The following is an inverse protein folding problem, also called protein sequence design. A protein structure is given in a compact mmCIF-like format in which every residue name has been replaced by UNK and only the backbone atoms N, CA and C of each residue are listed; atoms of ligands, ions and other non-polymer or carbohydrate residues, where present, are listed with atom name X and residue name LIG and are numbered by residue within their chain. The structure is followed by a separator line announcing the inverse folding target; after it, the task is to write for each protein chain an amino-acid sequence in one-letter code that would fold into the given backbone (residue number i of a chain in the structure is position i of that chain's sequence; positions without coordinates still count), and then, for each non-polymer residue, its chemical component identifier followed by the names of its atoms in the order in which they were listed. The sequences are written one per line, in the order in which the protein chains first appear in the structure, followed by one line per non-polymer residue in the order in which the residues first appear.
data_IF_646082201123
#
_entry.id   IF_646082201123
#
_cell.length_a   1.000
_cell.length_b   1.000
_cell.length_c   1.000
_cell.angle_alpha   90.00
_cell.angle_beta   90.00
_cell.angle_gamma   90.00
#
_symmetry.space_group_name_H-M   'P 1'
#
loop_
_entity.id
_entity.type
_entity.pdbx_description
1 polymer ?
#
# COMPACT_ATOMS: atom_id res chain seq x y z
N UNK A 1 -13.34 16.18 1.49
CA UNK A 1 -13.76 16.29 2.96
C UNK A 1 -12.34 15.34 3.53
N UNK A 2 -11.66 16.02 4.61
CA UNK A 2 -10.71 15.28 5.05
C UNK A 2 -11.14 14.06 5.96
N UNK A 3 -10.72 12.86 5.60
CA UNK A 3 -10.34 11.76 5.49
C UNK A 3 -9.93 11.69 7.40
N UNK A 4 -10.64 10.27 7.67
CA UNK A 4 -10.55 10.33 9.47
C UNK A 4 -9.90 9.15 9.55
N UNK A 5 -8.92 8.64 10.37
CA UNK A 5 -8.51 7.35 10.80
C UNK A 5 -8.79 7.34 12.59
N UNK A 6 -8.46 6.55 13.45
CA UNK A 6 -8.04 6.24 14.74
C UNK A 6 -7.45 4.95 15.15
N UNK A 7 -5.78 5.35 15.39
CA UNK A 7 -5.29 4.08 15.66
C UNK A 7 -4.52 4.31 17.10
N UNK A 8 -4.82 3.48 18.32
CA UNK A 8 -4.39 3.40 19.43
C UNK A 8 -5.29 4.25 20.21
N UNK A 9 -6.20 4.27 19.65
CA UNK A 9 -7.70 5.64 20.85
C UNK A 9 -7.28 6.94 20.05
N UNK A 10 -5.96 7.25 19.25
CA UNK A 10 -6.02 8.63 18.88
C UNK A 10 -6.34 9.10 17.48
N UNK A 11 -7.21 10.03 17.19
CA UNK A 11 -7.79 10.61 15.96
C UNK A 11 -6.50 10.92 15.12
N UNK A 12 -6.66 10.72 13.88
CA UNK A 12 -5.86 11.80 12.64
C UNK A 12 -6.55 11.71 11.48
N UNK A 13 -6.25 13.17 10.80
CA UNK A 13 -7.14 13.62 9.53
C UNK A 13 -5.97 13.53 8.64
N UNK A 14 -6.43 12.85 7.05
CA UNK A 14 -5.28 13.44 5.93
C UNK A 14 -6.05 14.19 5.46
N UNK A 15 -5.88 15.17 4.95
CA UNK A 15 -6.37 15.78 3.48
C UNK A 15 -4.90 16.61 2.77
N UNK A 16 -5.31 16.44 1.19
CA UNK A 16 -3.82 17.16 0.54
C UNK A 16 -2.47 17.04 0.72
N UNK A 17 -2.08 15.67 0.84
CA UNK A 17 -1.14 14.88 1.08
C UNK A 17 -0.59 15.11 2.68
N UNK A 18 -1.36 15.11 3.56
CA UNK A 18 -0.89 15.78 5.05
C UNK A 18 -1.74 15.00 5.97
N UNK A 19 -0.96 14.69 7.07
CA UNK A 19 -1.77 14.10 8.48
C UNK A 19 -1.33 15.48 9.34
N UNK A 20 -2.93 15.34 9.90
CA UNK A 20 -2.74 16.10 11.49
C UNK A 20 -3.18 15.09 12.07
N UNK A 21 -3.24 15.22 13.63
CA UNK A 21 -3.14 14.40 14.22
C UNK A 21 -2.39 15.19 15.78
N UNK A 22 -3.18 15.50 17.12
CA UNK A 22 -2.87 16.04 18.06
C UNK A 22 -1.66 15.38 19.21
N UNK A 23 -1.71 13.55 18.78
CA UNK A 23 -0.08 13.19 19.22
C UNK A 23 0.84 12.85 18.06
N UNK A 24 1.88 13.84 18.80
CA UNK A 24 3.20 14.23 17.67
C UNK A 24 3.69 12.27 17.30
N UNK A 25 4.04 11.75 18.24
CA UNK A 25 4.21 10.44 18.15
C UNK A 25 3.43 9.47 16.93
N UNK A 26 2.37 9.84 16.87
CA UNK A 26 1.49 8.90 15.81
C UNK A 26 1.53 9.99 14.82
N UNK A 27 1.44 11.60 15.04
CA UNK A 27 2.05 12.22 13.82
C UNK A 27 3.30 11.89 12.88
N UNK A 28 4.13 11.74 13.25
CA UNK A 28 5.39 11.35 13.17
C UNK A 28 5.43 9.93 12.18
N UNK A 29 4.62 9.21 12.95
CA UNK A 29 4.75 7.98 12.73
C UNK A 29 3.84 7.53 11.08
N UNK A 30 2.61 8.47 11.29
CA UNK A 30 1.67 8.93 9.75
C UNK A 30 2.60 9.78 8.80
N UNK A 31 3.15 10.66 9.07
CA UNK A 31 3.88 11.39 8.50
C UNK A 31 5.00 10.52 7.18
N UNK A 32 5.70 9.62 8.30
CA UNK A 32 6.29 8.80 7.57
C UNK A 32 5.80 7.81 6.07
N UNK A 33 4.16 7.75 6.43
CA UNK A 33 3.49 7.12 5.31
C UNK A 33 3.02 8.14 4.34
N UNK A 34 3.02 9.39 4.46
CA UNK A 34 2.66 10.25 3.75
C UNK A 34 2.93 10.45 2.50
N UNK A 35 1.35 10.40 1.42
CA UNK A 35 1.52 10.57 -0.14
C UNK A 35 0.90 11.79 -0.35
N UNK A 36 2.17 12.53 -0.63
CA UNK A 36 1.98 14.11 -1.40
C UNK A 36 1.12 13.97 -2.64
N UNK A 37 0.88 13.23 -3.37
CA UNK A 37 0.14 13.03 -4.53
C UNK A 37 -1.71 12.51 -4.16
N UNK A 38 -1.61 12.07 -3.21
CA UNK A 38 -2.94 11.84 -2.99
C UNK A 38 -4.01 13.16 -2.44
N UNK A 39 -4.49 13.75 -3.93
CA UNK A 39 -5.11 14.97 -3.84
C UNK A 39 -6.36 14.86 -3.83
N UNK A 40 -7.09 14.02 -4.52
CA UNK A 40 -8.69 13.90 -4.78
C UNK A 40 -8.93 12.72 -3.65
N UNK A 41 -10.71 13.23 -3.08
CA UNK A 41 -11.07 12.40 -2.38
C UNK A 41 -11.09 10.66 -2.43
N UNK A 42 -11.29 9.93 -3.69
CA UNK A 42 -11.06 8.85 -3.41
C UNK A 42 -9.77 8.23 -2.69
N UNK A 43 -8.04 8.82 -3.51
CA UNK A 43 -7.03 8.72 -3.47
C UNK A 43 -6.59 8.96 -1.85
N UNK A 44 -6.81 9.96 -1.03
CA UNK A 44 -7.23 10.56 0.34
C UNK A 44 -8.06 9.54 0.86
N UNK A 45 -9.30 8.93 0.37
CA UNK A 45 -9.26 7.40 1.54
C UNK A 45 -8.58 6.47 1.48
N UNK A 46 -8.22 5.97 0.04
CA UNK A 46 -7.51 5.03 -0.34
C UNK A 46 -6.08 4.90 0.72
N UNK A 47 -5.61 6.15 0.83
CA UNK A 47 -4.45 6.44 1.62
C UNK A 47 -4.73 6.12 2.90
N UNK A 48 -5.81 6.84 3.33
CA UNK A 48 -6.20 6.64 4.94
C UNK A 48 -6.53 5.31 5.47
N UNK A 49 -7.02 4.31 4.31
CA UNK A 49 -7.68 3.40 4.71
C UNK A 49 -6.19 2.01 4.61
N UNK A 50 -4.91 2.42 4.05
CA UNK A 50 -3.99 1.56 4.03
C UNK A 50 -3.32 1.82 5.05
N UNK A 51 -3.29 3.21 5.36
CA UNK A 51 -2.21 4.01 6.74
C UNK A 51 -3.26 3.36 7.82
N UNK A 52 -4.35 3.19 8.20
CA UNK A 52 -4.97 2.79 8.90
C UNK A 52 -4.81 1.31 8.87
N UNK A 53 -4.68 0.30 8.25
CA UNK A 53 -5.23 -0.93 7.88
C UNK A 53 -3.22 -1.41 8.44
N UNK A 54 -2.82 -0.86 8.17
CA UNK A 54 -0.87 -1.00 8.30
C UNK A 54 -0.45 -0.76 10.27
N UNK A 55 -1.56 -0.29 10.59
CA UNK A 55 -1.67 0.12 12.01
C UNK A 55 -2.32 -1.09 12.73
N UNK A 56 -3.52 -1.29 12.36
CA UNK A 56 -4.69 -2.14 12.75
C UNK A 56 -5.47 -1.24 13.73
N UNK A 57 -5.87 0.04 12.51
CA UNK A 57 -6.59 0.63 13.25
C UNK A 57 -8.20 1.06 12.42
N UNK A 58 -8.45 2.13 12.63
CA UNK A 58 -10.22 2.16 11.77
C UNK A 58 -9.66 3.20 11.44
N UNK A 59 -11.16 3.34 10.64
CA UNK A 59 -11.65 4.31 9.02
C UNK A 59 -12.74 4.83 9.60
N UNK A 60 -13.04 5.70 9.52
CA UNK A 60 -14.14 6.63 9.69
C UNK A 60 -15.02 6.43 8.50
N UNK A 61 -16.55 6.00 8.85
CA UNK A 61 -17.33 5.59 7.52
C UNK A 61 -18.60 6.62 7.51
N UNK A 62 -19.81 6.78 6.87
CA UNK A 62 -20.94 7.27 7.21
C UNK A 62 -22.14 6.60 8.42
N UNK A 63 -21.48 5.28 9.04
CA UNK A 63 -22.13 4.81 9.70
C UNK A 63 -21.53 4.01 11.26
N UNK A 64 -20.20 4.78 11.26
CA UNK A 64 -19.30 5.34 12.44
C UNK A 64 -17.94 4.64 12.35
N UNK A 65 -17.12 4.21 13.01
CA UNK A 65 -15.99 3.38 12.84
C UNK A 65 -15.70 2.61 12.46
N UNK A 66 -15.51 2.08 11.32
CA UNK A 66 -14.95 0.50 11.01
C UNK A 66 -13.39 -0.10 10.85
N UNK A 67 -13.30 -1.51 11.15
CA UNK A 67 -12.10 -1.76 11.34
C UNK A 67 -11.07 -2.08 9.94
N UNK A 68 -10.03 -0.72 9.22
CA UNK A 68 -9.39 -0.82 8.26
C UNK A 68 -8.56 -2.25 8.21
N UNK A 69 -8.88 -2.78 6.86
CA UNK A 69 -8.56 -4.15 6.34
C UNK A 69 -7.08 -3.90 6.16
N UNK A 70 -6.84 -5.19 6.75
CA UNK A 70 -4.75 -5.14 6.73
C UNK A 70 -4.59 -5.07 5.09
N UNK A 71 -3.71 -4.11 4.59
CA UNK A 71 -2.94 -3.81 3.30
C UNK A 71 -2.48 -5.52 2.76
N UNK A 72 -2.56 -5.32 1.51
CA UNK A 72 -1.54 -6.54 0.70
C UNK A 72 -0.13 -6.68 1.34
N UNK A 73 0.55 -8.10 1.42
CA UNK A 73 1.97 -7.82 1.53
C UNK A 73 2.69 -7.20 0.19
N UNK A 74 3.52 -6.03 0.24
CA UNK A 74 4.21 -5.61 -0.82
C UNK A 74 4.89 -6.29 -1.49
N UNK A 75 5.05 -7.15 -1.09
CA UNK A 75 6.47 -7.97 -1.55
C UNK A 75 5.60 -9.58 -1.01
N UNK A 76 5.57 -10.30 -2.74
CA UNK A 76 5.02 -11.92 -2.36
C UNK A 76 5.99 -13.21 -2.97
N UNK A 77 5.68 -14.04 -2.14
CA UNK A 77 7.17 -14.95 -2.35
C UNK A 77 7.20 -15.10 -4.03
N UNK A 78 6.22 -15.01 -4.80
CA UNK A 78 6.06 -15.25 -6.62
C UNK A 78 7.23 -14.15 -6.98
N UNK A 79 7.21 -12.94 -6.32
CA UNK A 79 8.31 -11.93 -6.96
C UNK A 79 9.79 -12.43 -6.85
N UNK A 80 9.72 -13.19 -5.85
CA UNK A 80 11.60 -14.40 -6.15
C UNK A 80 11.49 -15.57 -6.87
N UNK A 81 10.22 -15.94 -7.60
CA UNK A 81 10.44 -16.86 -8.05
C UNK A 81 11.39 -16.77 -9.52
N UNK A 82 12.08 -17.60 -10.07
CA UNK A 82 12.80 -17.38 -11.19
C UNK A 82 12.00 -17.35 -12.35
N UNK A 83 12.14 -15.93 -12.72
CA UNK A 83 11.11 -16.04 -13.97
C UNK A 83 11.65 -17.60 -14.88
N UNK A 84 10.45 -17.98 -16.07
CA UNK A 84 10.30 -18.29 -16.95
C UNK A 84 11.89 -19.05 -17.45
N UNK A 85 12.62 -19.62 -17.41
CA UNK A 85 14.17 -19.64 -17.85
C UNK A 85 13.45 -20.14 -19.81
N UNK A 86 14.03 -18.75 -21.03
CA UNK A 86 13.91 -18.75 -21.29
C UNK A 86 13.90 -20.49 -22.16
N UNK A 87 13.24 -21.04 -23.06
CA UNK A 87 13.59 -21.91 -23.48
C UNK A 87 14.73 -22.01 -24.59
N UNK A 88 16.02 -22.44 -24.44
CA UNK A 88 17.15 -22.38 -25.03
C UNK A 88 16.64 -22.05 -26.31
N UNK A 89 17.00 -21.03 -26.89
CA UNK A 89 16.83 -20.54 -28.26
C UNK A 89 18.13 -21.27 -29.14
N UNK A 90 18.06 -22.28 -29.32
CA UNK A 90 18.69 -23.48 -30.01
C UNK A 90 19.32 -22.97 -31.47
N UNK A 91 20.67 -22.13 -31.15
CA UNK A 91 21.52 -21.56 -32.31
C UNK A 91 22.15 -23.10 -33.00
N UNK A 92 22.00 -24.40 -32.71
CA UNK A 92 22.42 -25.40 -32.95
C UNK A 92 21.55 -26.20 -33.56
N UNK A 93 20.50 -25.86 -34.09
CA UNK A 93 19.69 -26.98 -35.19
C UNK A 93 20.49 -26.52 -36.61
N UNK A 94 21.53 -26.21 -36.65
CA UNK A 94 22.46 -26.25 -38.01
C UNK A 94 23.55 -27.46 -38.23
N UNK A 95 23.57 -28.15 -37.07
CA UNK A 95 24.49 -29.31 -37.33
C UNK A 95 24.08 -30.56 -37.73
N UNK A 96 22.45 -31.19 -38.14
CA UNK A 96 22.38 -32.30 -38.36
C UNK A 96 21.62 -32.21 -39.59
N UNK A 97 22.81 -32.31 -40.97
CA UNK A 97 22.35 -32.95 -42.31
C UNK A 97 24.19 -33.24 -42.51
N UNK A 98 24.37 -34.55 -42.53
CA UNK A 98 25.42 -35.62 -43.32
C UNK A 98 25.43 -36.95 -42.52
N UNK A 99 24.55 -37.85 -43.08
CA UNK A 99 25.04 -39.37 -43.36
C UNK A 99 23.85 -39.54 -44.78
#
# INVERSE_FOLDING_TARGET
MPVRIRIYGKEASFSQGCWNCDDDSLQAMLQALADPRALTEAQEQEHALYAAGRFGGLIATPLGWEAAPHPEAEIKLEDFAPGPRPERAGWLSFLQKKK
#
